data_IF_838017347212
#
_entry.id   IF_838017347212
#
_cell.length_a   1.000
_cell.length_b   1.000
_cell.length_c   1.000
_cell.angle_alpha   90.00
_cell.angle_beta   90.00
_cell.angle_gamma   90.00
#
_symmetry.space_group_name_H-M   'P 1'
#
loop_
_entity.id
_entity.type
_entity.pdbx_description
1 polymer ?
#
# COMPACT_ATOMS: atom_id res chain seq x y z
N UNK A 1 68.69 -16.82 -17.82
CA UNK A 1 67.42 -17.25 -17.92
C UNK A 1 66.52 -17.29 -16.27
N UNK A 2 67.08 -17.08 -15.12
CA UNK A 2 66.22 -17.14 -13.60
C UNK A 2 65.63 -15.86 -14.13
N UNK A 3 65.80 -14.38 -14.50
CA UNK A 3 65.28 -13.69 -14.33
C UNK A 3 63.45 -13.26 -15.31
N UNK A 4 64.28 -14.18 -16.72
CA UNK A 4 62.82 -14.31 -17.41
C UNK A 4 61.32 -15.11 -16.81
N UNK A 5 61.96 -16.01 -16.15
CA UNK A 5 61.14 -17.00 -15.55
C UNK A 5 60.62 -16.32 -14.58
N UNK A 6 61.07 -15.71 -13.58
CA UNK A 6 60.54 -15.02 -12.50
C UNK A 6 59.47 -13.58 -12.92
N UNK A 7 59.93 -13.15 -13.98
CA UNK A 7 58.91 -12.02 -14.75
C UNK A 7 57.67 -12.83 -14.93
N UNK A 8 57.77 -14.07 -15.82
CA UNK A 8 56.52 -14.34 -15.76
C UNK A 8 56.01 -15.03 -15.17
N UNK A 9 56.27 -15.76 -13.96
CA UNK A 9 55.44 -16.18 -12.49
C UNK A 9 54.58 -14.92 -12.15
N UNK A 10 54.64 -13.76 -12.10
CA UNK A 10 54.14 -12.60 -11.90
C UNK A 10 53.17 -11.77 -12.62
N UNK A 11 54.03 -12.33 -13.67
CA UNK A 11 52.77 -11.49 -14.63
C UNK A 11 51.45 -12.81 -14.91
N UNK A 12 51.19 -13.60 -15.04
CA UNK A 12 49.79 -14.59 -15.55
C UNK A 12 49.13 -14.07 -14.10
N UNK A 13 49.42 -13.97 -12.96
CA UNK A 13 47.73 -13.72 -12.25
C UNK A 13 48.06 -12.03 -12.62
N UNK A 14 48.93 -11.22 -12.45
CA UNK A 14 48.56 -10.10 -12.64
C UNK A 14 47.53 -9.68 -13.88
N UNK A 15 47.61 -10.54 -15.12
CA UNK A 15 46.95 -10.57 -16.24
C UNK A 15 45.42 -11.20 -15.75
N UNK A 16 45.40 -12.34 -14.77
CA UNK A 16 44.12 -12.73 -14.63
C UNK A 16 43.44 -12.00 -13.65
N UNK A 17 43.65 -10.97 -12.78
CA UNK A 17 43.50 -9.99 -12.02
C UNK A 17 43.48 -9.37 -12.55
N UNK A 18 43.69 -8.69 -13.88
CA UNK A 18 43.44 -7.40 -14.61
C UNK A 18 41.97 -7.97 -15.56
N UNK A 19 41.75 -9.09 -15.70
CA UNK A 19 41.28 -9.65 -16.42
C UNK A 19 39.52 -9.47 -16.23
N UNK A 20 39.99 -10.22 -14.48
CA UNK A 20 38.18 -10.22 -13.90
C UNK A 20 37.89 -8.70 -13.27
N UNK A 21 38.92 -8.33 -12.91
CA UNK A 21 38.49 -6.62 -13.10
C UNK A 21 37.65 -5.91 -14.12
N UNK A 22 38.34 -6.26 -15.14
CA UNK A 22 37.72 -5.96 -16.12
C UNK A 22 36.27 -6.30 -16.59
N UNK A 23 35.67 -7.50 -16.63
CA UNK A 23 34.77 -8.16 -16.61
C UNK A 23 33.91 -7.83 -15.56
N UNK A 24 34.37 -7.62 -14.39
CA UNK A 24 33.46 -6.66 -13.06
C UNK A 24 33.05 -5.98 -13.29
N UNK A 25 33.75 -4.92 -13.85
CA UNK A 25 33.54 -3.45 -14.78
C UNK A 25 32.58 -3.63 -15.54
N UNK A 26 32.30 -4.40 -16.42
CA UNK A 26 31.45 -4.78 -17.30
C UNK A 26 30.21 -5.03 -16.66
N UNK A 27 29.75 -5.91 -16.38
CA UNK A 27 28.96 -6.53 -15.35
C UNK A 27 28.01 -5.55 -14.61
N UNK A 28 29.42 -4.50 -13.74
CA UNK A 28 28.56 -3.55 -13.07
C UNK A 28 28.37 -2.43 -14.34
N UNK A 29 28.97 -1.87 -15.20
CA UNK A 29 28.22 -1.05 -16.24
C UNK A 29 27.04 -1.51 -16.83
N UNK A 30 27.21 -2.94 -17.43
CA UNK A 30 25.86 -3.39 -18.29
C UNK A 30 24.78 -3.89 -17.93
N UNK A 31 24.85 -4.18 -16.64
CA UNK A 31 23.55 -4.83 -15.53
C UNK A 31 23.20 -3.78 -14.58
N UNK A 32 24.46 -3.66 -13.44
CA UNK A 32 24.06 -2.84 -11.89
C UNK A 32 24.09 -1.42 -12.20
N UNK A 33 24.39 -1.19 -13.19
CA UNK A 33 24.71 0.42 -13.27
C UNK A 33 23.12 0.92 -13.94
N UNK A 34 22.70 0.09 -15.10
CA UNK A 34 21.24 0.32 -15.60
C UNK A 34 20.23 0.27 -14.56
N UNK A 35 20.44 -0.79 -13.52
CA UNK A 35 19.27 -1.54 -13.27
C UNK A 35 19.04 -0.25 -12.34
N UNK A 36 20.46 -0.08 -11.21
CA UNK A 36 20.39 1.33 -10.19
C UNK A 36 19.59 2.49 -11.19
N UNK A 37 19.55 2.92 -12.06
CA UNK A 37 19.46 3.97 -12.80
C UNK A 37 17.75 4.06 -13.18
N UNK A 38 17.12 3.11 -13.02
CA UNK A 38 15.84 2.55 -13.53
C UNK A 38 14.92 2.16 -11.95
N UNK A 39 15.75 2.43 -11.29
CA UNK A 39 15.30 2.08 -10.11
C UNK A 39 15.18 3.52 -8.92
N UNK A 40 16.32 4.43 -9.69
CA UNK A 40 16.29 5.86 -9.33
C UNK A 40 15.36 6.52 -9.92
N UNK A 41 15.19 6.19 -11.20
CA UNK A 41 13.90 6.76 -11.79
C UNK A 41 12.63 6.27 -11.36
N UNK A 42 12.26 5.38 -11.09
CA UNK A 42 10.76 4.70 -10.65
C UNK A 42 10.68 5.28 -8.99
N UNK A 43 11.46 5.48 -8.60
CA UNK A 43 11.17 6.22 -7.17
C UNK A 43 11.12 7.64 -6.84
N UNK A 44 12.02 8.54 -8.05
CA UNK A 44 11.68 10.09 -8.74
C UNK A 44 10.03 10.03 -9.08
N UNK A 45 9.69 9.23 -10.28
CA UNK A 45 8.39 9.08 -10.81
C UNK A 45 7.51 9.26 -9.59
N UNK A 46 7.53 8.06 -8.77
CA UNK A 46 6.59 7.55 -7.65
C UNK A 46 6.58 9.18 -6.54
N UNK A 47 7.70 9.64 -6.34
CA UNK A 47 7.95 10.85 -5.02
C UNK A 47 7.36 12.10 -6.00
N UNK A 48 7.46 12.02 -7.15
CA UNK A 48 6.42 12.93 -8.25
C UNK A 48 4.91 13.01 -7.68
N UNK A 49 4.52 11.61 -7.81
CA UNK A 49 3.15 11.82 -8.16
C UNK A 49 2.72 11.35 -6.36
N UNK A 50 3.67 10.94 -5.47
CA UNK A 50 3.18 11.32 -4.07
C UNK A 50 2.91 12.52 -3.90
N UNK A 51 3.80 13.07 -3.89
CA UNK A 51 3.76 14.90 -3.73
C UNK A 51 2.40 16.19 -4.19
N UNK A 52 2.47 15.09 -5.45
CA UNK A 52 1.00 15.75 -6.18
C UNK A 52 -0.18 15.08 -5.29
N UNK A 53 -0.42 14.29 -4.72
CA UNK A 53 -1.08 13.57 -3.99
C UNK A 53 -1.75 14.82 -2.83
N UNK A 54 -0.61 14.83 -2.41
CA UNK A 54 -0.57 15.73 -0.96
C UNK A 54 -0.92 16.92 -0.94
N UNK A 55 -0.29 17.59 -2.22
CA UNK A 55 -0.70 18.95 -3.14
C UNK A 55 -2.27 19.15 -2.79
N UNK A 56 -2.75 17.71 -3.83
CA UNK A 56 -4.37 17.90 -4.20
C UNK A 56 -4.85 17.76 -2.79
N UNK A 57 -4.72 16.97 -2.38
CA UNK A 57 -5.65 16.77 -0.40
C UNK A 57 -5.50 17.94 0.29
N UNK A 58 -4.28 18.86 0.36
CA UNK A 58 -3.97 20.00 0.62
C UNK A 58 -4.96 21.32 0.36
N UNK A 59 -5.12 21.62 -1.04
CA UNK A 59 -6.30 21.86 -2.12
C UNK A 59 -7.49 22.00 -1.20
N UNK A 60 -7.88 20.05 -1.73
CA UNK A 60 -9.48 19.75 -1.35
C UNK A 60 -9.67 19.64 0.17
N UNK A 61 -9.02 19.92 1.18
CA UNK A 61 -8.93 20.37 2.19
C UNK A 61 -9.54 21.57 2.83
N UNK A 62 -9.17 22.42 2.14
CA UNK A 62 -10.00 23.81 1.94
C UNK A 62 -11.23 24.03 1.42
N UNK A 63 -11.77 23.38 1.27
CA UNK A 63 -13.10 23.59 0.45
C UNK A 63 -14.14 23.10 1.64
N UNK A 64 -13.88 21.87 2.51
CA UNK A 64 -14.22 21.39 3.73
C UNK A 64 -14.25 22.22 4.74
N UNK A 65 -15.34 22.29 5.64
CA UNK A 65 -15.31 22.84 7.19
C UNK A 65 -15.03 21.41 7.98
N UNK A 66 -15.17 21.59 9.37
CA UNK A 66 -14.22 20.64 10.43
C UNK A 66 -15.81 19.49 9.90
N UNK A 67 -15.73 18.46 9.97
CA UNK A 67 -16.87 17.41 9.93
C UNK A 67 -17.74 17.36 8.85
N UNK A 68 -17.18 17.91 7.58
CA UNK A 68 -18.55 18.16 6.39
C UNK A 68 -18.36 17.13 5.92
N UNK A 69 -17.19 16.60 5.66
CA UNK A 69 -16.64 15.42 4.64
C UNK A 69 -17.55 13.94 5.47
N UNK A 70 -18.40 13.33 5.20
CA UNK A 70 -18.93 12.61 5.59
C UNK A 70 -17.99 11.41 6.09
N UNK A 71 -17.53 10.88 5.06
CA UNK A 71 -16.39 9.57 4.79
C UNK A 71 -14.98 10.25 4.10
N UNK A 72 -13.73 9.96 4.63
CA UNK A 72 -12.91 10.06 4.19
C UNK A 72 -12.05 7.99 3.82
N UNK A 73 -12.09 7.95 2.77
CA UNK A 73 -10.86 6.40 2.37
C UNK A 73 -9.84 6.73 2.07
N UNK A 74 -8.71 6.18 2.95
CA UNK A 74 -7.34 6.30 3.16
C UNK A 74 -6.71 4.99 2.88
N UNK A 75 -5.67 4.56 2.03
CA UNK A 75 -4.74 3.66 1.84
C UNK A 75 -3.92 4.13 0.48
N UNK A 76 -3.80 2.30 -0.03
CA UNK A 76 -2.65 2.37 -0.82
C UNK A 76 -3.91 2.58 -2.86
N UNK A 77 -3.38 2.03 -3.37
CA UNK A 77 -3.66 1.31 -4.96
C UNK A 77 -5.23 1.59 -4.90
N UNK A 78 -5.62 0.42 -3.96
CA UNK A 78 -7.30 -0.30 -4.22
C UNK A 78 -8.36 0.94 -3.40
N UNK A 79 -7.64 2.10 -2.90
CA UNK A 79 -8.15 3.28 -2.35
C UNK A 79 -8.60 4.18 -3.37
N UNK A 80 -6.55 4.38 -3.97
CA UNK A 80 -6.47 5.34 -5.06
C UNK A 80 -7.67 5.41 -6.37
N UNK A 81 -7.78 4.04 -6.60
CA UNK A 81 -8.91 3.46 -7.56
C UNK A 81 -9.98 3.60 -7.72
N UNK A 82 -10.38 3.73 -6.27
CA UNK A 82 -12.20 3.59 -5.70
C UNK A 82 -12.87 4.80 -6.23
N UNK A 83 -13.68 4.34 -7.26
CA UNK A 83 -14.28 5.92 -7.34
C UNK A 83 -16.09 6.17 -6.80
N UNK A 84 -15.50 6.40 -5.43
CA UNK A 84 -16.33 7.03 -4.47
C UNK A 84 -17.88 7.66 -4.82
N UNK A 85 -17.34 8.43 -5.76
CA UNK A 85 -18.40 9.06 -6.46
C UNK A 85 -19.98 8.19 -7.08
N UNK A 86 -19.07 6.95 -7.82
CA UNK A 86 -20.06 6.28 -8.67
C UNK A 86 -21.08 5.54 -7.14
N UNK A 87 -19.99 4.82 -6.28
CA UNK A 87 -20.23 3.73 -5.10
C UNK A 87 -21.09 4.36 -3.84
N UNK A 88 -20.80 5.58 -3.70
CA UNK A 88 -21.26 6.17 -2.54
C UNK A 88 -21.53 7.58 -2.47
N UNK A 89 -22.70 7.47 -3.36
CA UNK A 89 -23.07 8.95 -4.10
C UNK A 89 -24.08 10.05 -2.96
N UNK A 90 -24.34 8.56 -1.51
CA UNK A 90 -25.14 9.41 -0.89
C UNK A 90 -24.08 10.30 0.11
N UNK A 91 -22.91 10.32 0.45
CA UNK A 91 -22.14 10.71 0.99
C UNK A 91 -21.43 11.76 0.65
N UNK A 92 -20.51 12.84 1.03
CA UNK A 92 -19.77 13.96 1.06
C UNK A 92 -17.99 12.63 1.19
N UNK A 93 -17.57 12.45 -0.11
CA UNK A 93 -16.73 11.75 0.48
C UNK A 93 -15.26 11.93 0.14
N UNK A 94 -13.87 11.93 0.26
CA UNK A 94 -13.06 12.36 0.22
C UNK A 94 -12.30 10.82 0.21
N UNK A 95 -11.51 10.72 -1.27
CA UNK A 95 -10.28 9.78 -1.02
C UNK A 95 -9.22 9.95 -1.00
N UNK A 96 -8.39 9.69 -0.27
CA UNK A 96 -7.28 9.64 0.52
C UNK A 96 -5.86 8.68 -0.12
N UNK A 97 -6.33 8.15 -1.01
CA UNK A 97 -5.62 6.39 -1.35
C UNK A 97 -4.23 7.36 -2.10
N UNK A 98 -3.34 6.61 -1.83
CA UNK A 98 -2.00 6.33 -3.13
C UNK A 98 -1.14 5.22 -3.59
N UNK A 99 -1.57 5.08 -4.91
CA UNK A 99 -0.90 4.00 -5.69
C UNK A 99 0.14 4.00 -5.09
N UNK A 100 0.84 2.40 -4.26
CA UNK A 100 1.85 2.02 -4.37
C UNK A 100 2.58 2.39 -2.60
N UNK A 101 1.50 2.91 -2.02
CA UNK A 101 2.13 3.06 -0.34
C UNK A 101 1.98 2.24 0.65
N UNK A 102 2.42 2.48 1.52
CA UNK A 102 2.43 1.43 2.76
C UNK A 102 2.23 2.31 3.81
N UNK A 103 2.65 1.41 4.89
CA UNK A 103 2.29 1.89 6.25
C UNK A 103 2.70 2.97 7.00
N UNK A 104 3.87 3.08 6.23
CA UNK A 104 4.82 3.97 7.01
C UNK A 104 4.71 5.24 5.67
N UNK A 105 4.37 5.02 4.89
CA UNK A 105 4.08 6.14 3.70
C UNK A 105 2.68 6.82 4.58
N UNK A 106 1.64 5.94 4.76
CA UNK A 106 0.56 6.61 5.00
C UNK A 106 0.92 7.13 6.61
N UNK A 107 1.58 6.90 7.62
CA UNK A 107 1.55 7.39 8.83
C UNK A 107 2.04 8.51 8.51
N UNK A 108 3.08 9.21 7.32
CA UNK A 108 3.91 10.22 7.35
C UNK A 108 2.89 11.34 6.93
N UNK A 109 1.55 10.64 6.16
CA UNK A 109 0.56 11.79 5.33
C UNK A 109 -0.45 12.01 6.19
N UNK A 110 -0.37 11.47 7.28
CA UNK A 110 -1.93 11.13 8.31
C UNK A 110 -2.58 12.49 8.31
N UNK A 111 -1.30 13.93 8.85
CA UNK A 111 -1.89 15.14 8.88
C UNK A 111 -2.91 15.48 7.44
N UNK A 112 -2.00 15.62 6.75
CA UNK A 112 -2.60 16.37 5.09
C UNK A 112 -3.94 15.59 4.72
N UNK A 113 -3.91 14.13 5.22
CA UNK A 113 -4.97 13.35 4.49
C UNK A 113 -5.92 13.55 5.14
N UNK A 114 -6.18 13.66 6.49
CA UNK A 114 -7.19 13.34 7.50
C UNK A 114 -7.42 13.90 8.81
N UNK A 115 -5.70 14.62 9.06
CA UNK A 115 -5.96 15.75 10.53
C UNK A 115 -6.73 17.30 10.26
N UNK A 116 -6.25 17.69 8.67
CA UNK A 116 -6.23 19.02 8.27
C UNK A 116 -8.11 18.59 7.71
N UNK A 117 -8.40 17.89 7.55
CA UNK A 117 -9.73 17.76 6.88
C UNK A 117 -10.82 17.44 7.84
N UNK A 118 -10.46 16.27 9.10
CA UNK A 118 -11.73 16.11 10.23
C UNK A 118 -12.79 15.09 9.78
N UNK A 119 -13.09 14.44 9.11
CA UNK A 119 -14.13 13.48 8.51
C UNK A 119 -14.67 12.49 9.64
N UNK A 120 -16.12 12.67 9.28
CA UNK A 120 -17.15 11.79 10.22
C UNK A 120 -16.73 10.63 10.66
N UNK A 121 -16.17 9.81 9.19
CA UNK A 121 -15.85 8.52 9.48
C UNK A 121 -14.79 8.39 8.58
N UNK A 122 -13.64 7.61 9.31
CA UNK A 122 -12.40 6.77 8.41
C UNK A 122 -12.47 5.90 7.79
N UNK A 123 -12.40 5.25 6.60
CA UNK A 123 -12.12 3.73 6.12
C UNK A 123 -10.71 3.53 6.20
N UNK A 124 -10.01 2.71 5.95
CA UNK A 124 -8.52 2.39 6.02
C UNK A 124 -8.48 1.17 5.77
N UNK A 125 -7.64 0.90 4.39
CA UNK A 125 -7.48 -0.11 3.93
C UNK A 125 -5.59 0.04 3.49
N UNK A 126 -4.96 -0.27 4.17
CA UNK A 126 -3.47 -0.59 3.63
C UNK A 126 -2.54 -1.78 4.40
N UNK A 127 -1.44 -1.63 3.66
CA UNK A 127 -0.76 -2.53 3.87
C UNK A 127 0.18 -4.04 2.48
N UNK A 128 -0.77 -4.12 1.82
CA UNK A 128 -0.75 -4.69 0.80
C UNK A 128 0.60 -4.57 0.23
N UNK A 129 1.17 -3.58 0.58
CA UNK A 129 2.71 -3.42 -0.53
C UNK A 129 4.15 -3.25 0.17
N UNK A 130 3.64 -3.60 1.79
CA UNK A 130 4.60 -3.81 2.69
C UNK A 130 4.50 -5.31 3.73
N UNK A 131 3.61 -6.10 3.34
CA UNK A 131 2.94 -7.11 4.14
C UNK A 131 3.82 -7.30 5.49
N UNK A 132 5.30 -7.65 4.88
CA UNK A 132 6.30 -8.08 6.20
C UNK A 132 6.31 -7.53 7.15
N UNK A 133 6.28 -6.37 6.88
CA UNK A 133 6.48 -5.24 7.40
C UNK A 133 5.62 -4.42 7.82
N UNK A 134 4.25 -4.46 7.91
CA UNK A 134 3.28 -3.83 7.99
C UNK A 134 3.27 -3.63 9.65
N UNK A 135 3.32 -4.58 10.28
CA UNK A 135 3.29 -4.75 11.69
C UNK A 135 3.90 -4.03 12.15
N UNK A 136 4.89 -3.41 11.91
CA UNK A 136 5.90 -2.80 12.88
C UNK A 136 5.05 -1.34 13.10
N UNK A 137 4.27 -0.76 12.19
CA UNK A 137 3.87 0.61 12.87
C UNK A 137 2.41 0.51 12.71
N UNK A 138 1.59 -0.71 12.16
CA UNK A 138 0.27 -0.23 12.39
C UNK A 138 -0.82 0.19 13.49
N UNK A 139 -0.10 -0.70 14.45
CA UNK A 139 -0.59 -0.02 16.24
C UNK A 139 -0.32 1.07 16.19
N UNK A 140 0.59 1.71 15.52
CA UNK A 140 1.14 3.58 15.82
C UNK A 140 0.29 4.45 15.19
N UNK A 141 -0.45 3.83 13.86
CA UNK A 141 -1.31 4.43 13.59
C UNK A 141 -2.75 4.23 13.55
N UNK A 142 -3.00 3.44 14.43
CA UNK A 142 -4.21 3.54 15.23
C UNK A 142 -4.20 4.83 16.30
N UNK A 143 -3.16 4.30 17.11
CA UNK A 143 -2.94 5.51 18.59
C UNK A 143 -3.28 6.72 18.05
N UNK A 144 -2.12 6.83 16.98
CA UNK A 144 -2.44 8.41 16.20
C UNK A 144 -3.81 8.81 15.15
N UNK A 145 -4.28 8.07 15.06
CA UNK A 145 -5.75 8.26 14.68
C UNK A 145 -6.63 8.70 16.30
N UNK A 146 -6.29 7.86 16.83
CA UNK A 146 -7.42 7.94 18.05
C UNK A 146 -7.17 9.09 19.14
N UNK A 147 -5.95 9.87 18.65
CA UNK A 147 -5.50 10.69 19.62
C UNK A 147 -5.64 11.94 18.90
N UNK A 148 -5.60 12.08 17.40
CA UNK A 148 -5.77 12.82 16.73
C UNK A 148 -7.32 13.20 16.13
N UNK A 149 -8.21 12.39 16.48
CA UNK A 149 -9.34 12.16 15.41
C UNK A 149 -10.53 11.71 16.50
N UNK A 150 -10.33 12.08 17.77
CA UNK A 150 -11.08 11.47 18.77
C UNK A 150 -12.38 12.03 18.54
N UNK A 151 -13.23 12.54 17.56
CA UNK A 151 -14.40 12.38 17.60
C UNK A 151 -15.00 11.54 16.27
N UNK A 152 -13.81 11.29 15.17
CA UNK A 152 -13.99 10.40 14.05
C UNK A 152 -14.41 9.25 14.30
N UNK A 153 -15.09 8.39 13.41
CA UNK A 153 -15.13 6.56 13.70
C UNK A 153 -14.42 6.34 12.37
N UNK A 154 -13.43 4.91 13.07
CA UNK A 154 -12.60 4.27 12.50
C UNK A 154 -13.46 3.31 11.86
N UNK A 155 -13.10 2.68 10.54
CA UNK A 155 -13.66 1.62 10.29
C UNK A 155 -12.08 1.00 9.46
N UNK A 156 -11.62 -0.07 10.44
CA UNK A 156 -10.43 -1.09 9.51
C UNK A 156 -11.17 -1.82 9.14
N UNK A 157 -10.62 -2.22 7.46
CA UNK A 157 -10.66 -3.00 6.23
C UNK A 157 -9.57 -3.83 6.30
N UNK A 158 -9.65 -5.31 6.72
CA UNK A 158 -8.98 -6.22 6.52
C UNK A 158 -8.01 -6.47 5.36
N UNK A 159 -6.74 -6.65 5.18
CA UNK A 159 -6.39 -7.32 3.67
C UNK A 159 -7.17 -8.41 2.92
N UNK A 160 -7.01 -7.51 1.32
CA UNK A 160 -7.85 -8.00 0.98
C UNK A 160 -7.58 -9.95 0.28
N UNK A 161 -8.15 -10.88 -0.09
CA UNK A 161 -7.62 -11.93 -1.11
C UNK A 161 -7.26 -11.51 -2.53
N UNK A 162 -6.23 -11.94 -2.92
CA UNK A 162 -5.66 -11.44 -4.41
C UNK A 162 -4.96 -13.17 -4.86
N UNK A 163 -5.01 -12.85 -6.07
CA UNK A 163 -4.97 -14.23 -6.66
C UNK A 163 -3.68 -14.13 -8.11
N UNK A 164 -3.21 -14.93 -8.91
CA UNK A 164 -2.50 -15.13 -10.07
C UNK A 164 -1.16 -15.38 -9.30
N UNK A 165 -0.01 -15.09 -10.18
CA UNK A 165 1.48 -15.60 -10.05
C UNK A 165 2.03 -14.83 -9.18
N UNK A 166 1.84 -13.86 -9.36
CA UNK A 166 2.42 -12.37 -8.29
C UNK A 166 1.83 -12.54 -7.13
N UNK A 167 0.29 -12.14 -6.76
CA UNK A 167 -0.24 -11.48 -6.11
C UNK A 167 -0.78 -13.08 -4.55
N UNK A 168 -0.82 -13.80 -5.48
CA UNK A 168 -1.80 -14.74 -4.68
C UNK A 168 -1.02 -15.71 -3.77
N UNK A 169 0.61 -15.89 -4.06
CA UNK A 169 1.08 -16.23 -2.68
C UNK A 169 1.45 -15.70 -1.47
N UNK A 170 0.53 -14.61 -1.49
CA UNK A 170 0.53 -13.83 -0.26
C UNK A 170 -0.43 -13.71 0.67
N UNK A 171 -1.39 -14.31 -0.37
CA UNK A 171 -2.43 -15.17 0.76
C UNK A 171 -2.30 -15.34 2.20
N UNK A 172 -1.80 -16.16 2.42
CA UNK A 172 -1.37 -16.83 3.99
C UNK A 172 -1.00 -15.65 4.64
N UNK A 173 0.03 -14.92 4.33
CA UNK A 173 0.33 -13.48 4.90
C UNK A 173 -0.66 -12.59 4.94
N UNK A 174 -1.42 -12.23 3.97
CA UNK A 174 -2.43 -11.43 4.79
C UNK A 174 -3.45 -12.16 5.44
N UNK A 175 -3.67 -13.62 5.80
CA UNK A 175 -4.86 -13.64 6.21
C UNK A 175 -4.02 -14.10 8.01
N UNK A 176 -2.73 -14.43 8.04
CA UNK A 176 -2.00 -13.81 9.15
C UNK A 176 -2.09 -12.61 9.71
N UNK A 177 -1.43 -11.44 8.87
CA UNK A 177 -1.35 -10.17 9.58
C UNK A 177 -3.26 -9.47 9.50
N UNK A 178 -4.07 -10.01 8.58
CA UNK A 178 -5.85 -9.67 9.10
C UNK A 178 -5.94 -10.34 10.88
N UNK A 179 -5.59 -11.65 11.17
CA UNK A 179 -5.87 -11.77 12.55
C UNK A 179 -5.20 -10.56 13.67
N UNK A 180 -3.92 -9.82 13.26
CA UNK A 180 -3.44 -9.07 14.10
C UNK A 180 -4.31 -7.77 13.94
N UNK A 181 -4.78 -7.15 12.64
CA UNK A 181 -5.26 -6.20 12.14
C UNK A 181 -6.35 -5.78 13.32
N UNK A 182 -7.49 -7.55 13.04
CA UNK A 182 -8.34 -7.43 13.81
C UNK A 182 -8.49 -7.11 15.38
N UNK A 183 -7.40 -7.80 16.24
CA UNK A 183 -7.20 -7.85 17.14
C UNK A 183 -6.75 -6.03 17.87
N UNK A 184 -6.58 -5.43 16.90
CA UNK A 184 -5.76 -3.91 17.48
C UNK A 184 -7.05 -3.27 16.53
N UNK A 185 -8.22 -3.46 15.96
CA UNK A 185 -9.39 -2.66 15.69
C UNK A 185 -10.40 -3.20 16.82
N UNK A 186 -10.20 -4.65 17.77
CA UNK A 186 -10.82 -4.68 18.74
C UNK A 186 -10.21 -3.86 19.71
N UNK A 187 -8.81 -3.64 20.00
CA UNK A 187 -8.09 -3.09 20.97
C UNK A 187 -8.61 -1.31 21.15
N UNK A 188 -8.67 -0.90 20.09
CA UNK A 188 -8.88 0.52 19.84
C UNK A 188 -10.25 0.62 20.05
N UNK A 189 -11.31 -0.05 19.84
CA UNK A 189 -12.81 -0.31 19.55
C UNK A 189 -12.98 0.72 18.96
N UNK A 190 -12.74 0.30 17.47
CA UNK A 190 -12.64 0.09 15.53
C UNK A 190 -13.10 -0.57 15.28
N UNK A 191 -14.41 0.08 14.23
CA UNK A 191 -15.63 -1.11 13.59
C UNK A 191 -14.05 -1.78 12.72
N UNK A 192 -14.20 -3.75 12.50
CA UNK A 192 -13.68 -4.20 11.29
C UNK A 192 -14.57 -5.12 10.22
N UNK A 193 -13.79 -4.44 8.94
CA UNK A 193 -14.54 -5.20 8.59
C UNK A 193 -13.78 -6.46 7.24
N UNK A 194 -14.29 -7.91 7.27
CA UNK A 194 -13.33 -8.76 7.29
C UNK A 194 -13.69 -8.88 5.27
N UNK A 195 -13.03 -8.16 4.71
CA UNK A 195 -12.76 -8.07 3.38
C UNK A 195 -12.54 -9.82 2.30
N UNK A 196 -11.41 -9.85 3.03
CA UNK A 196 -10.85 -11.03 3.25
C UNK A 196 -11.48 -12.48 2.56
N UNK A 197 -12.52 -12.94 3.45
CA UNK A 197 -13.42 -14.01 3.61
C UNK A 197 -14.18 -14.03 2.49
N UNK A 198 -15.11 -12.54 1.78
CA UNK A 198 -15.71 -12.74 0.94
C UNK A 198 -15.29 -12.21 -0.14
N UNK A 199 -13.85 -12.37 -0.24
CA UNK A 199 -13.38 -12.04 -1.51
C UNK A 199 -12.70 -13.17 -1.86
N UNK A 200 -12.13 -14.11 -0.79
CA UNK A 200 -11.24 -15.71 -1.24
C UNK A 200 -12.45 -16.53 -1.76
N UNK A 201 -11.46 -17.29 -2.68
CA UNK A 201 -12.36 -18.77 -3.41
C UNK A 201 -11.53 -19.72 -2.66
N UNK A 202 -12.15 -20.34 -1.71
CA UNK A 202 -11.44 -21.86 -0.65
C UNK A 202 -10.81 -22.90 -1.64
N UNK A 203 -12.00 -22.78 -2.86
CA UNK A 203 -11.43 -24.30 -3.81
C UNK A 203 -10.51 -23.96 -4.66
N UNK A 204 -9.57 -22.56 -4.61
CA UNK A 204 -8.56 -22.40 -6.05
C UNK A 204 -7.73 -21.85 -4.98
N UNK A 205 -7.58 -21.02 -3.54
CA UNK A 205 -7.05 -20.37 -2.67
C UNK A 205 -6.78 -19.17 -2.93
N UNK A 206 -7.15 -18.40 -3.82
CA UNK A 206 -6.95 -17.33 -4.32
C UNK A 206 -8.38 -16.41 -4.45
N UNK A 207 -8.17 -14.81 -4.82
CA UNK A 207 -9.19 -14.07 -4.85
C UNK A 207 -10.57 -14.92 -6.35
N UNK A 208 -11.68 -14.35 -6.39
CA UNK A 208 -13.10 -15.03 -6.63
C UNK A 208 -12.47 -14.61 -8.50
N UNK A 209 -12.65 -15.13 -9.39
CA UNK A 209 -12.21 -15.00 -10.81
C UNK A 209 -13.16 -13.93 -10.78
N UNK A 210 -12.45 -12.88 -11.93
CA UNK A 210 -13.38 -11.50 -12.44
C UNK A 210 -13.66 -10.53 -11.03
N UNK A 211 -13.00 -10.43 -10.14
CA UNK A 211 -13.17 -9.72 -8.80
C UNK A 211 -11.61 -8.26 -8.88
N UNK A 212 -10.73 -9.05 -9.60
CA UNK A 212 -9.19 -8.36 -10.23
C UNK A 212 -8.93 -8.46 -11.74
N UNK A 213 -8.36 -7.32 -11.61
CA UNK A 213 -7.62 -7.72 -12.54
C UNK A 213 -6.45 -7.96 -13.59
N UNK A 214 -5.61 -8.36 -12.27
CA UNK A 214 -4.06 -8.59 -12.54
C UNK A 214 -3.77 -9.46 -11.16
N UNK A 215 -5.11 -9.92 -10.26
CA UNK A 215 -4.86 -10.76 -8.97
C UNK A 215 -4.81 -9.51 -7.82
N UNK A 216 -4.14 -8.47 -8.03
CA UNK A 216 -4.57 -7.53 -6.86
C UNK A 216 -5.14 -6.21 -6.88
N UNK A 217 -5.65 -5.77 -8.18
CA UNK A 217 -6.27 -4.32 -8.16
C UNK A 217 -7.99 -4.85 -8.67
N UNK A 218 -8.85 -4.39 -8.30
CA UNK A 218 -10.29 -4.26 -8.10
C UNK A 218 -10.73 -4.44 -9.65
N UNK A 219 -11.69 -5.08 -10.17
CA UNK A 219 -12.29 -4.59 -11.25
C UNK A 219 -13.48 -3.92 -10.38
N UNK A 220 -14.62 -3.10 -11.21
CA UNK A 220 -15.89 -2.83 -11.07
C UNK A 220 -16.42 -4.10 -10.32
N UNK A 221 -16.94 -5.07 -10.40
CA UNK A 221 -17.24 -6.06 -9.98
C UNK A 221 -16.89 -6.23 -8.42
N UNK A 222 -15.71 -6.40 -8.54
CA UNK A 222 -15.08 -6.18 -7.49
C UNK A 222 -14.89 -5.29 -6.06
N UNK A 223 -14.90 -3.80 -6.72
CA UNK A 223 -15.18 -2.55 -5.95
C UNK A 223 -16.97 -2.83 -5.51
N UNK A 224 -17.62 -3.91 -6.14
CA UNK A 224 -19.05 -3.43 -6.07
C UNK A 224 -19.12 -4.07 -4.48
N UNK A 225 -18.53 -6.04 -4.25
CA UNK A 225 -18.32 -6.43 -3.56
C UNK A 225 -18.33 -6.06 -2.28
N UNK A 226 -17.37 -4.85 -2.32
CA UNK A 226 -16.22 -4.31 -1.33
C UNK A 226 -17.12 -3.14 -1.07
N UNK A 227 -17.90 -2.70 -1.64
CA UNK A 227 -18.63 -1.84 -1.25
C UNK A 227 -19.76 -2.11 -0.36
N UNK A 228 -20.40 -3.98 -0.71
CA UNK A 228 -21.94 -4.13 -0.32
C UNK A 228 -21.32 -4.18 1.10
N UNK A 229 -19.99 -4.54 1.18
CA UNK A 229 -19.50 -5.20 2.99
C UNK A 229 -19.57 -3.68 3.63
N UNK A 230 -18.84 -2.90 3.23
CA UNK A 230 -18.52 -1.25 3.95
C UNK A 230 -20.00 -0.39 4.27
N UNK A 231 -21.14 -0.79 3.16
CA UNK A 231 -22.20 0.00 3.30
C UNK A 231 -22.93 0.07 4.61
N UNK A 232 -23.17 -0.97 5.15
CA UNK A 232 -23.95 -1.56 6.21
C UNK A 232 -23.27 -0.46 7.83
N UNK A 233 -22.19 -1.15 7.33
CA UNK A 233 -21.21 -0.43 8.37
C UNK A 233 -21.39 1.31 8.51
N UNK A 234 -21.02 1.94 7.43
CA UNK A 234 -21.16 3.73 7.68
C UNK A 234 -22.92 3.51 7.31
N UNK A 235 -23.44 2.88 7.10
CA UNK A 235 -25.39 3.50 7.44
C UNK A 235 -25.10 3.45 9.01
N UNK A 236 -24.89 2.55 9.87
CA UNK A 236 -24.70 2.60 11.20
C UNK A 236 -24.21 3.71 11.98
N UNK A 237 -22.97 3.80 11.38
CA UNK A 237 -21.74 5.04 11.80
C UNK A 237 -22.66 6.86 11.74
N UNK A 238 -23.48 6.53 10.17
CA UNK A 238 -23.88 7.75 10.04
C UNK A 238 -24.86 8.06 10.48
N UNK A 239 -25.94 6.96 10.87
CA UNK A 239 -27.11 7.02 11.16
C UNK A 239 -28.50 7.45 10.17
N UNK A 240 -27.89 7.07 8.91
CA UNK A 240 -28.82 7.39 7.55
C UNK A 240 -28.40 6.06 6.45
#
# INVERSE_FOLDING_TARGET
MKSTILKKRYLIPLCALLLALIALAVVWISVILPEKREEERRQEIFRGYYNAKLEQYARDNAEYDDYEVDVAFIGDSLTDGYDLATYYPQYVTANRGIGGDTTFGLQDRLQVSLYDLKPKVVVMLIGANNMDTMLQNYESILQDLKQNLPESKIVILSLTAMGGEHWGRKNQLAAYNNVSIKLLAERYDYEFVDLFSVLYDVSIGEVYEGYTTDGGHFTPLGYSIVTAEITPVLKELLGR
#
